data_IF_740733210571
#
_entry.id   IF_740733210571
#
_cell.length_a   1.000
_cell.length_b   1.000
_cell.length_c   1.000
_cell.angle_alpha   90.00
_cell.angle_beta   90.00
_cell.angle_gamma   90.00
#
_symmetry.space_group_name_H-M   'P 1'
#
loop_
_entity.id
_entity.type
_entity.pdbx_description
1 polymer ?
#
# COMPACT_ATOMS: atom_id res chain seq x y z
N UNK A 1 11.13 32.22 31.30
CA UNK A 1 11.37 32.19 29.79
C UNK A 1 11.19 33.09 29.30
N UNK A 2 12.36 33.36 28.40
CA UNK A 2 12.34 34.58 27.47
C UNK A 2 12.02 34.40 25.98
N UNK A 3 11.24 35.54 25.90
CA UNK A 3 10.48 35.66 24.75
C UNK A 3 10.56 35.08 23.14
N UNK A 4 12.66 34.70 23.41
CA UNK A 4 13.28 33.86 22.49
C UNK A 4 13.09 32.70 21.99
N UNK A 5 13.12 31.86 23.43
CA UNK A 5 12.59 30.97 24.03
C UNK A 5 11.39 30.12 23.27
N UNK A 6 9.98 31.17 23.59
CA UNK A 6 8.87 30.95 23.55
C UNK A 6 8.80 30.55 21.48
N UNK A 7 9.75 31.80 20.97
CA UNK A 7 9.44 32.29 19.95
C UNK A 7 10.40 30.35 19.11
N UNK A 8 11.20 29.72 19.18
CA UNK A 8 12.06 29.19 19.17
C UNK A 8 11.23 27.54 18.99
N UNK A 9 10.51 27.26 20.40
CA UNK A 9 9.74 26.61 20.61
C UNK A 9 8.36 26.50 19.49
N UNK A 10 8.12 27.20 19.57
CA UNK A 10 6.65 27.82 18.25
C UNK A 10 7.34 27.09 16.57
N UNK A 11 8.49 28.07 16.10
CA UNK A 11 9.48 27.72 15.12
C UNK A 11 9.39 26.06 15.36
N UNK A 12 9.94 25.56 16.20
CA UNK A 12 10.19 24.27 15.92
C UNK A 12 8.71 23.22 16.43
N UNK A 13 7.72 23.67 16.60
CA UNK A 13 6.16 22.86 16.60
C UNK A 13 6.06 23.15 15.05
N UNK A 14 5.80 24.11 14.21
CA UNK A 14 5.66 24.51 12.96
C UNK A 14 6.56 23.65 11.93
N UNK A 15 7.80 24.01 11.92
CA UNK A 15 8.97 23.28 11.12
C UNK A 15 8.36 21.25 11.38
N UNK A 16 8.04 21.09 12.91
CA UNK A 16 7.59 19.21 12.60
C UNK A 16 6.60 18.86 12.52
N UNK A 17 5.20 19.98 12.55
CA UNK A 17 3.97 19.49 12.02
C UNK A 17 4.14 19.72 10.55
N UNK A 18 5.23 20.34 9.83
CA UNK A 18 5.94 20.23 8.34
C UNK A 18 6.12 19.12 7.68
N UNK A 19 6.80 18.52 8.33
CA UNK A 19 7.74 17.47 8.87
C UNK A 19 6.89 15.99 8.79
N UNK A 20 5.73 16.15 9.64
CA UNK A 20 5.23 14.61 9.96
C UNK A 20 4.20 14.46 9.03
N UNK A 21 4.64 13.08 8.00
CA UNK A 21 4.24 12.86 6.98
C UNK A 21 2.71 12.63 7.54
N UNK A 22 1.49 12.86 7.12
CA UNK A 22 0.00 12.58 6.93
C UNK A 22 -0.04 10.99 6.62
N UNK A 23 -0.31 10.34 7.61
CA UNK A 23 -0.61 8.77 7.40
C UNK A 23 -1.58 8.49 6.47
N UNK A 24 -1.76 8.31 5.43
CA UNK A 24 -2.89 7.45 4.67
C UNK A 24 -3.53 7.18 5.53
N UNK A 25 -4.92 7.64 5.76
CA UNK A 25 -6.15 6.67 6.41
C UNK A 25 -6.53 5.41 5.97
N UNK A 26 -6.55 5.37 4.44
CA UNK A 26 -6.96 3.88 3.83
C UNK A 26 -5.82 3.35 4.52
N UNK A 27 -4.55 3.41 3.79
CA UNK A 27 -3.06 2.70 4.01
C UNK A 27 -3.71 2.44 5.76
N UNK A 28 -3.26 3.38 6.48
CA UNK A 28 -3.58 2.64 7.91
C UNK A 28 -4.57 1.72 8.62
N UNK A 29 -5.60 1.91 7.62
CA UNK A 29 -7.33 0.93 7.93
C UNK A 29 -6.51 -0.23 7.56
N UNK A 30 -6.39 -0.26 6.03
CA UNK A 30 -6.19 -1.86 5.84
C UNK A 30 -5.03 -2.22 6.55
N UNK A 31 -3.40 -2.14 7.01
CA UNK A 31 -2.62 -2.15 7.91
C UNK A 31 -3.68 -2.79 9.29
N UNK A 32 -4.55 -2.29 9.47
CA UNK A 32 -4.78 -2.82 11.05
C UNK A 32 -5.95 -4.23 10.57
N UNK A 33 -6.00 -4.97 9.38
CA UNK A 33 -6.47 -6.12 9.46
C UNK A 33 -5.62 -7.09 9.61
N UNK A 34 -5.85 -8.24 9.97
CA UNK A 34 -5.07 -9.22 9.97
C UNK A 34 -4.62 -10.34 8.06
N UNK A 35 -5.68 -9.58 7.85
CA UNK A 35 -5.91 -10.18 6.28
C UNK A 35 -6.46 -11.98 6.49
N UNK A 36 -6.95 -12.16 5.16
CA UNK A 36 -7.54 -14.02 4.76
C UNK A 36 -6.69 -14.05 3.32
N UNK A 37 -6.10 -14.91 3.71
CA UNK A 37 -4.97 -15.31 2.60
C UNK A 37 -5.62 -16.37 1.50
N UNK A 38 -7.19 -16.88 1.75
CA UNK A 38 -7.87 -17.26 0.56
C UNK A 38 -8.40 -16.34 0.36
N UNK A 39 -8.79 -15.54 0.77
CA UNK A 39 -9.76 -14.12 -0.09
C UNK A 39 -8.76 -13.50 -0.80
N UNK A 40 -7.85 -13.39 -0.45
CA UNK A 40 -6.41 -12.48 -1.17
C UNK A 40 -6.38 -13.18 -2.38
N UNK A 41 -6.10 -14.46 -2.31
CA UNK A 41 -6.06 -15.45 -3.67
C UNK A 41 -6.85 -14.82 -4.26
N UNK A 42 -8.29 -15.86 -3.63
CA UNK A 42 -9.51 -15.18 -4.60
C UNK A 42 -9.88 -14.01 -5.68
N UNK A 43 -9.30 -12.73 -4.89
CA UNK A 43 -9.57 -11.56 -5.12
C UNK A 43 -8.33 -11.21 -6.07
N UNK A 44 -7.13 -12.14 -6.39
CA UNK A 44 -5.76 -12.21 -7.22
C UNK A 44 -6.51 -12.89 -8.57
N UNK A 45 -7.25 -14.02 -8.28
CA UNK A 45 -7.72 -14.72 -9.51
C UNK A 45 -8.44 -13.88 -10.43
N UNK A 46 -9.30 -13.27 -9.61
CA UNK A 46 -10.20 -11.98 -10.41
C UNK A 46 -9.86 -11.24 -11.15
N UNK A 47 -8.86 -10.46 -10.58
CA UNK A 47 -8.43 -9.00 -10.33
C UNK A 47 -7.34 -8.76 -11.35
N UNK A 48 -6.55 -9.86 -11.13
CA UNK A 48 -5.13 -9.61 -10.74
C UNK A 48 -4.26 -10.47 -11.90
N UNK A 49 -4.70 -11.97 -12.02
CA UNK A 49 -4.05 -13.15 -12.40
C UNK A 49 -4.02 -12.66 -14.15
N UNK A 50 -5.01 -12.44 -14.48
CA UNK A 50 -5.38 -11.79 -16.27
C UNK A 50 -3.74 -11.48 -16.79
N UNK A 51 -3.30 -10.47 -16.16
CA UNK A 51 -1.90 -9.60 -16.35
C UNK A 51 -0.92 -9.95 -15.91
N UNK A 52 -1.03 -10.56 -14.75
CA UNK A 52 0.24 -10.80 -13.83
C UNK A 52 0.51 -12.75 -13.73
N UNK A 53 -0.16 -13.49 -14.48
CA UNK A 53 -0.28 -14.89 -14.52
C UNK A 53 -0.84 -15.27 -13.42
N UNK A 54 -1.42 -16.81 -13.35
CA UNK A 54 -2.10 -17.26 -12.28
C UNK A 54 -1.02 -17.33 -11.47
N UNK A 55 0.26 -17.30 -11.33
CA UNK A 55 0.81 -17.77 -9.88
C UNK A 55 1.68 -16.31 -9.81
N UNK A 56 1.73 -15.47 -10.58
CA UNK A 56 2.06 -13.82 -10.11
C UNK A 56 3.18 -14.15 -10.67
N UNK A 57 3.66 -15.49 -11.47
CA UNK A 57 5.20 -15.14 -12.24
C UNK A 57 5.20 -14.17 -13.25
N UNK A 58 4.12 -13.15 -13.81
CA UNK A 58 4.05 -12.29 -15.18
C UNK A 58 3.40 -12.88 -15.93
N UNK A 59 2.81 -11.90 -17.13
CA UNK A 59 2.72 -11.78 -18.19
C UNK A 59 2.38 -10.51 -19.12
N UNK A 60 1.25 -10.06 -19.03
CA UNK A 60 1.30 -8.89 -19.95
C UNK A 60 1.90 -7.55 -18.32
N UNK A 61 1.44 -7.75 -17.31
CA UNK A 61 1.77 -7.05 -16.41
C UNK A 61 3.20 -7.65 -15.64
N UNK A 62 4.02 -6.89 -15.06
CA UNK A 62 5.34 -8.06 -14.53
C UNK A 62 5.32 -8.78 -13.65
N UNK A 63 6.27 -9.59 -13.13
CA UNK A 63 5.93 -10.58 -12.05
C UNK A 63 5.16 -9.82 -10.59
N UNK A 64 4.87 -10.64 -10.36
CA UNK A 64 4.46 -10.15 -8.51
C UNK A 64 5.15 -11.28 -7.57
N UNK A 65 6.19 -11.99 -8.34
CA UNK A 65 6.49 -13.00 -7.37
C UNK A 65 8.09 -11.68 -6.01
N UNK A 66 7.82 -12.25 -5.32
CA UNK A 66 8.53 -11.43 -4.15
C UNK A 66 8.65 -10.05 -4.47
N UNK A 67 7.20 -9.86 -4.67
CA UNK A 67 7.20 -7.97 -4.73
C UNK A 67 7.52 -7.49 -3.42
N UNK A 68 7.01 -8.18 -2.03
CA UNK A 68 7.19 -8.09 -0.99
C UNK A 68 8.94 -7.38 -0.35
N UNK A 69 9.68 -7.91 -1.55
CA UNK A 69 11.12 -7.97 -0.58
C UNK A 69 11.71 -7.00 -1.80
N UNK A 70 10.73 -6.32 -2.37
CA UNK A 70 11.15 -4.83 -3.11
C UNK A 70 10.53 -3.42 -2.81
N UNK A 71 9.30 -3.87 -2.53
CA UNK A 71 8.20 -2.58 -2.42
C UNK A 71 7.59 -2.68 -1.15
N UNK A 72 7.43 -1.56 -0.07
CA UNK A 72 6.63 -1.65 1.29
C UNK A 72 4.90 -1.84 1.03
N UNK A 73 4.43 -2.81 2.17
CA UNK A 73 2.95 -2.41 2.25
C UNK A 73 2.20 -1.42 1.39
N UNK A 74 2.57 -0.24 1.58
CA UNK A 74 2.10 1.32 1.32
C UNK A 74 2.49 1.52 0.32
N UNK A 75 3.22 1.09 -0.63
CA UNK A 75 3.88 1.02 -1.43
C UNK A 75 3.07 0.15 -2.71
N UNK A 76 2.58 -1.44 -2.57
CA UNK A 76 1.67 -2.06 -2.91
C UNK A 76 0.33 -1.48 -2.95
N UNK A 77 0.10 -1.02 -1.64
CA UNK A 77 -1.54 -0.22 -1.94
C UNK A 77 -1.58 0.82 -2.80
N UNK A 78 -0.86 1.85 -2.70
CA UNK A 78 -0.66 2.89 -3.46
C UNK A 78 -0.38 2.46 -5.45
N UNK A 79 -0.25 1.73 -5.60
CA UNK A 79 0.32 0.85 -6.44
C UNK A 79 -0.80 0.48 -7.29
N UNK A 80 -1.62 -0.26 -6.35
CA UNK A 80 -2.68 -1.15 -6.89
C UNK A 80 -4.61 0.20 -7.00
N UNK A 81 -4.00 1.10 -6.20
CA UNK A 81 -5.48 1.86 -5.83
C UNK A 81 -5.08 3.46 -6.87
N UNK A 82 -3.65 3.30 -7.06
CA UNK A 82 -2.85 4.31 -7.60
C UNK A 82 -3.66 5.11 -9.45
N UNK A 83 -3.34 3.88 -10.20
CA UNK A 83 -4.35 3.64 -11.31
C UNK A 83 -3.01 4.68 -12.27
N UNK A 84 -1.79 4.73 -11.35
CA UNK A 84 -0.97 5.93 -12.44
C UNK A 84 0.16 5.24 -13.49
N UNK A 85 0.11 3.64 -13.73
CA UNK A 85 0.84 2.55 -14.67
C UNK A 85 -0.25 2.14 -15.71
N UNK A 86 -0.60 2.60 -16.43
CA UNK A 86 -1.46 1.92 -17.80
C UNK A 86 -0.93 1.06 -18.09
N UNK A 87 -1.40 -0.56 -18.72
CA UNK A 87 -2.69 -0.37 -18.63
C UNK A 87 -3.17 -0.91 -17.49
N UNK A 88 -2.23 -0.70 -16.64
CA UNK A 88 -3.32 -1.36 -15.19
C UNK A 88 -4.22 -0.70 -14.47
N UNK A 89 -5.31 -1.11 -14.56
CA UNK A 89 -6.15 -0.37 -14.45
C UNK A 89 -6.10 0.20 -12.30
N UNK A 90 -6.81 1.13 -12.28
CA UNK A 90 -7.48 1.76 -11.04
C UNK A 90 -8.12 1.03 -9.87
N UNK A 91 -7.35 0.09 -9.42
CA UNK A 91 -8.47 -0.61 -8.43
C UNK A 91 -9.20 0.43 -6.76
N UNK A 92 -10.57 -0.30 -6.68
CA UNK A 92 -10.78 0.38 -5.07
C UNK A 92 -11.44 -0.65 -4.37
N UNK A 93 -10.72 -1.82 -4.25
CA UNK A 93 -11.75 -2.44 -2.93
C UNK A 93 -11.21 -1.79 -1.63
N UNK A 94 -12.52 -2.57 -0.75
CA UNK A 94 -12.15 -2.04 0.18
C UNK A 94 -11.25 -1.94 1.16
N UNK A 95 -10.98 -1.75 2.57
CA UNK A 95 -9.59 -1.72 4.04
C UNK A 95 -9.82 -3.59 3.74
N UNK A 96 -10.54 -4.22 4.07
CA UNK A 96 -10.56 -5.31 4.46
C UNK A 96 -10.05 -6.36 3.39
N UNK A 97 -10.53 -6.02 1.98
CA UNK A 97 -10.13 -6.82 0.33
C UNK A 97 -8.80 -6.61 0.01
N UNK A 98 -8.19 -5.27 0.61
CA UNK A 98 -6.81 -5.06 0.45
C UNK A 98 -6.14 -5.68 1.32
N UNK A 99 -6.43 -5.68 2.38
CA UNK A 99 -5.54 -6.34 3.57
C UNK A 99 -5.56 -8.11 2.89
N UNK A 100 -6.67 -8.57 2.79
CA UNK A 100 -6.67 -9.59 2.48
C UNK A 100 -5.90 -10.29 0.81
N UNK A 101 -5.62 -9.06 0.12
CA UNK A 101 -5.09 -8.99 -1.31
C UNK A 101 -3.30 -9.28 -0.82
N UNK A 102 -3.31 -8.38 0.06
CA UNK A 102 -1.98 -7.93 0.67
C UNK A 102 -0.91 -8.77 1.10
N UNK A 103 -1.74 -9.83 2.09
CA UNK A 103 -1.11 -10.84 2.81
C UNK A 103 -1.26 -11.96 1.08
N UNK A 104 -1.97 -12.22 0.68
CA UNK A 104 -1.47 -12.83 -0.48
C UNK A 104 -0.32 -12.93 -1.16
N UNK A 105 -0.35 -11.81 -1.45
CA UNK A 105 0.75 -10.86 -2.00
C UNK A 105 2.14 -10.85 -1.74
N UNK A 106 2.22 -10.90 -0.27
CA UNK A 106 3.47 -11.24 0.82
C UNK A 106 3.90 -12.71 0.37
N UNK A 107 2.52 -13.79 0.20
CA UNK A 107 3.20 -15.02 -0.01
C UNK A 107 3.71 -15.55 -1.55
N UNK A 108 3.83 -14.61 -2.14
CA UNK A 108 4.48 -14.85 -3.91
C UNK A 108 5.82 -14.93 -3.71
N UNK A 109 6.42 -16.36 -3.91
CA UNK A 109 7.51 -16.74 -3.78
C UNK A 109 7.96 -17.36 -5.41
#
# INVERSE_FOLDING_TARGET
MSLLTVIIILVLIIIAWWLIPTKDPYVQEVLSFQGNIERGNAIFQVNCAGCHGINGNGNVGPSLVDVSKHKSDGQIIHQVTGGKTPPMPKFQPSSEDMADLLIYLRQLS
#
